data_IF_443230256254
#
_entry.id   IF_443230256254
#
_cell.length_a   1.000
_cell.length_b   1.000
_cell.length_c   1.000
_cell.angle_alpha   90.00
_cell.angle_beta   90.00
_cell.angle_gamma   90.00
#
_symmetry.space_group_name_H-M   'P 1'
#
loop_
_entity.id
_entity.type
_entity.pdbx_description
1 polymer ?
#
# COMPACT_ATOMS: atom_id res chain seq x y z
N UNK A 1 1.52 11.73 16.37
CA UNK A 1 1.50 12.63 15.14
C UNK A 1 1.82 11.87 14.24
N UNK A 2 0.21 12.20 13.59
CA UNK A 2 0.66 11.40 11.91
C UNK A 2 0.83 12.34 10.94
N UNK A 3 1.44 12.11 9.88
CA UNK A 3 1.84 13.08 8.82
C UNK A 3 0.68 12.49 7.75
N UNK A 4 0.66 13.39 6.24
CA UNK A 4 0.04 13.48 5.56
C UNK A 4 1.43 14.19 4.17
N UNK A 5 1.55 13.51 3.42
CA UNK A 5 1.72 14.00 1.79
C UNK A 5 1.12 14.31 0.73
N UNK A 6 0.48 15.60 0.82
CA UNK A 6 -0.49 16.46 -0.22
C UNK A 6 0.53 16.28 -1.57
N UNK A 7 0.39 15.93 -3.01
CA UNK A 7 0.78 16.48 -4.07
C UNK A 7 0.85 15.44 -4.96
N UNK A 8 0.68 13.80 -4.77
CA UNK A 8 1.26 12.58 -5.70
C UNK A 8 -0.29 12.55 -6.78
N UNK A 9 -0.18 11.78 -7.75
CA UNK A 9 -1.11 10.70 -8.20
C UNK A 9 -1.61 9.53 -7.78
N UNK A 10 -2.57 9.16 -7.94
CA UNK A 10 -2.90 7.98 -7.10
C UNK A 10 -1.94 6.91 -7.46
N UNK A 11 -1.53 6.53 -8.95
CA UNK A 11 -0.07 5.66 -9.45
C UNK A 11 0.97 5.79 -8.65
N UNK A 12 0.95 7.28 -8.68
CA UNK A 12 2.57 7.87 -8.02
C UNK A 12 2.44 7.85 -6.47
N UNK A 13 1.52 8.25 -5.27
CA UNK A 13 1.46 7.46 -4.40
C UNK A 13 1.82 5.85 -4.20
N UNK A 14 1.31 4.68 -4.83
CA UNK A 14 1.45 3.89 -4.94
C UNK A 14 3.11 3.20 -5.19
N UNK A 15 3.72 4.16 -6.44
CA UNK A 15 4.77 3.67 -6.72
C UNK A 15 5.82 3.96 -5.47
N UNK A 16 5.38 5.56 -5.05
CA UNK A 16 6.42 5.64 -4.05
C UNK A 16 6.53 5.08 -2.86
N UNK A 17 5.56 4.61 -2.29
CA UNK A 17 5.27 3.83 -1.18
C UNK A 17 6.04 1.98 -1.56
N UNK A 18 5.88 2.06 -2.39
CA UNK A 18 6.99 0.85 -2.82
C UNK A 18 7.70 0.69 -2.90
N UNK A 19 8.48 1.85 -3.70
CA UNK A 19 10.22 1.94 -3.69
C UNK A 19 10.54 2.46 -2.41
N UNK A 20 10.22 3.40 -2.00
CA UNK A 20 10.43 3.41 -0.35
C UNK A 20 10.69 2.11 0.61
N UNK A 21 9.54 1.33 0.35
CA UNK A 21 9.68 -0.33 1.41
C UNK A 21 10.47 -1.13 0.49
N UNK A 22 11.21 -1.35 -0.58
CA UNK A 22 12.11 -2.01 -1.46
C UNK A 22 13.53 -1.87 -1.84
N UNK A 23 13.87 -2.65 -2.02
CA UNK A 23 15.19 -2.73 -2.52
C UNK A 23 15.15 -3.81 -3.57
N UNK A 24 16.33 -4.08 -4.48
CA UNK A 24 16.71 -5.06 -5.63
C UNK A 24 16.85 -6.31 -4.81
N UNK A 25 15.74 -7.39 -5.19
CA UNK A 25 16.44 -8.56 -4.70
C UNK A 25 14.74 -8.93 -3.47
N UNK A 26 14.13 -8.04 -3.25
CA UNK A 26 13.38 -8.37 -2.49
C UNK A 26 11.73 -8.86 -2.88
N UNK A 27 11.25 -9.07 -1.76
CA UNK A 27 9.65 -10.18 -2.61
C UNK A 27 8.75 -9.47 -1.36
N UNK A 28 7.86 -9.33 -2.05
CA UNK A 28 6.07 -8.46 -2.04
C UNK A 28 4.99 -9.40 -1.97
N UNK A 29 4.44 -9.43 -0.46
CA UNK A 29 2.96 -10.56 -0.74
C UNK A 29 1.83 -9.14 -1.17
N UNK A 30 1.03 -9.90 -2.25
CA UNK A 30 0.12 -9.16 -2.72
C UNK A 30 -1.30 -9.70 -2.40
N UNK A 31 -2.48 -9.02 -2.34
CA UNK A 31 -3.99 -9.23 -2.52
C UNK A 31 -4.38 -9.71 -3.62
N UNK A 32 -5.03 -10.66 -3.66
CA UNK A 32 -5.91 -11.10 -5.53
C UNK A 32 -6.33 -9.84 -5.65
N UNK A 33 -7.07 -9.70 -7.36
CA UNK A 33 -7.33 -8.31 -7.89
C UNK A 33 -6.93 -6.93 -7.75
N UNK A 34 -5.50 -6.73 -7.59
CA UNK A 34 -4.84 -5.52 -7.73
C UNK A 34 -5.72 -4.66 -8.99
N UNK A 35 -5.66 -3.88 -9.00
CA UNK A 35 -5.84 -2.62 -10.08
C UNK A 35 -4.76 -2.82 -11.20
N UNK A 36 -4.94 -2.55 -12.64
CA UNK A 36 -4.25 -3.06 -13.76
C UNK A 36 -3.30 -2.15 -13.62
N UNK A 37 -3.09 -0.80 -13.05
CA UNK A 37 -1.69 -0.13 -13.08
C UNK A 37 -0.90 -0.82 -12.14
N UNK A 38 -1.27 -1.04 -11.30
CA UNK A 38 -0.49 -1.74 -10.04
C UNK A 38 -0.11 -2.85 -10.16
N UNK A 39 -0.43 -3.40 -10.71
CA UNK A 39 0.13 -5.49 -11.40
C UNK A 39 1.05 -5.11 -12.18
N UNK A 40 0.34 -3.86 -13.21
CA UNK A 40 1.69 -3.43 -14.36
C UNK A 40 3.07 -2.85 -13.77
N UNK A 41 3.37 -1.76 -12.51
CA UNK A 41 3.86 -1.45 -11.62
C UNK A 41 5.11 -2.65 -11.04
N UNK A 42 3.94 -3.97 -10.75
CA UNK A 42 4.55 -5.13 -10.35
C UNK A 42 5.77 -5.66 -11.16
N UNK A 43 5.10 -5.58 -12.20
CA UNK A 43 5.68 -6.79 -13.48
C UNK A 43 6.94 -5.80 -13.88
N UNK A 44 6.80 -4.42 -13.91
CA UNK A 44 8.27 -3.58 -14.04
C UNK A 44 9.15 -3.63 -12.66
N UNK A 45 9.13 -3.62 -12.13
CA UNK A 45 9.96 -4.05 -10.30
C UNK A 45 10.29 -4.86 -10.92
N UNK A 46 9.44 -6.45 -10.95
CA UNK A 46 10.27 -7.43 -11.25
C UNK A 46 11.22 -7.74 -12.39
N UNK A 47 10.85 -7.38 -13.59
CA UNK A 47 11.67 -7.42 -14.41
C UNK A 47 13.24 -6.55 -14.76
N UNK A 48 12.65 -5.20 -13.80
CA UNK A 48 14.20 -4.29 -13.86
C UNK A 48 14.75 -4.68 -12.84
N UNK A 49 14.30 -4.76 -11.53
CA UNK A 49 14.68 -4.33 -10.33
C UNK A 49 14.91 -5.76 -9.88
N UNK A 50 14.63 -7.05 -10.69
CA UNK A 50 14.46 -7.93 -9.52
C UNK A 50 13.63 -8.16 -8.11
N UNK A 51 12.47 -7.56 -8.11
CA UNK A 51 11.53 -7.29 -7.22
C UNK A 51 10.68 -7.89 -7.01
N UNK A 52 10.46 -9.20 -6.32
CA UNK A 52 9.66 -10.66 -6.61
C UNK A 52 8.11 -10.25 -5.82
N UNK A 53 7.29 -10.82 -6.09
CA UNK A 53 5.70 -10.57 -5.88
C UNK A 53 5.17 -12.06 -6.15
N UNK A 54 4.13 -12.35 -5.29
CA UNK A 54 3.11 -13.34 -5.06
C UNK A 54 2.08 -12.93 -4.42
N UNK A 55 0.44 -13.75 -5.10
CA UNK A 55 -0.17 -13.44 -4.91
C UNK A 55 -0.98 -14.33 -3.62
N UNK A 56 -1.75 -13.78 -2.65
CA UNK A 56 -2.15 -13.92 -1.97
C UNK A 56 -4.35 -14.05 -1.79
N UNK A 57 -5.11 -15.31 -2.13
CA UNK A 57 -6.16 -14.85 -1.15
C UNK A 57 -6.36 -14.08 -0.11
N UNK A 58 -5.30 -14.13 0.62
CA UNK A 58 -5.46 -13.81 2.19
C UNK A 58 -6.88 -14.13 3.32
N UNK A 59 -7.71 -14.89 3.37
CA UNK A 59 -8.35 -15.64 3.63
C UNK A 59 -8.24 -16.78 5.03
N UNK A 60 -6.73 -16.70 5.20
CA UNK A 60 -6.23 -17.21 6.66
C UNK A 60 -4.44 -17.01 6.81
N UNK A 61 -4.67 -16.85 8.24
CA UNK A 61 -3.36 -16.60 8.61
C UNK A 61 -2.53 -17.83 8.01
N UNK A 62 -2.14 -19.02 7.64
CA UNK A 62 -1.49 -19.71 7.31
C UNK A 62 -1.37 -19.90 5.92
N UNK A 63 -2.39 -18.90 5.10
CA UNK A 63 -2.20 -18.63 3.68
C UNK A 63 -0.66 -17.60 2.97
N UNK A 64 -1.27 -16.33 4.31
CA UNK A 64 -0.38 -15.26 4.23
C UNK A 64 0.70 -15.87 4.72
N UNK A 65 0.92 -16.27 5.90
CA UNK A 65 2.24 -16.44 6.52
C UNK A 65 3.61 -17.57 5.82
N UNK A 66 2.37 -18.43 5.14
CA UNK A 66 3.15 -19.67 3.85
C UNK A 66 3.80 -18.77 2.48
N UNK A 67 3.88 -17.66 2.30
CA UNK A 67 4.51 -16.61 1.39
C UNK A 67 5.15 -15.52 1.65
N UNK A 68 5.50 -15.20 3.37
CA UNK A 68 6.24 -14.75 3.96
C UNK A 68 7.54 -15.53 3.83
N UNK A 69 9.00 -14.48 3.39
CA UNK A 69 10.11 -14.76 3.16
C UNK A 69 11.12 -13.98 3.86
N UNK A 70 12.29 -14.60 4.32
CA UNK A 70 12.97 -13.76 4.74
C UNK A 70 13.36 -12.07 4.04
N UNK A 71 13.24 -12.17 3.10
CA UNK A 71 13.06 -10.82 1.54
C UNK A 71 11.49 -10.30 1.44
N UNK A 72 11.21 -10.78 2.21
CA UNK A 72 9.67 -10.10 1.98
C UNK A 72 9.51 -8.75 3.04
N UNK A 73 9.13 -7.32 2.10
CA UNK A 73 9.63 -6.01 2.52
C UNK A 73 8.32 -5.86 2.53
N UNK A 74 7.18 -6.02 2.35
CA UNK A 74 5.86 -5.51 2.38
C UNK A 74 4.75 -6.65 2.17
N UNK A 75 3.57 -6.50 3.13
CA UNK A 75 1.97 -6.92 2.23
C UNK A 75 1.31 -5.59 1.83
N UNK A 76 0.95 -5.93 0.65
CA UNK A 76 0.16 -5.20 -0.11
C UNK A 76 -1.11 -5.71 -0.21
N UNK A 77 -2.30 -4.40 -0.27
CA UNK A 77 -3.53 -4.98 -0.34
C UNK A 77 -4.19 -3.91 -0.76
N UNK A 78 -5.31 -4.41 -1.50
CA UNK A 78 -6.53 -3.04 -2.13
C UNK A 78 -7.75 -3.86 -1.35
N UNK A 79 -8.45 -2.87 -1.02
CA UNK A 79 -9.59 -3.40 -0.08
C UNK A 79 -11.02 -2.00 -0.49
N UNK A 80 -12.05 -2.06 -0.48
CA UNK A 80 -12.98 -3.70 -1.60
C UNK A 80 -11.66 -4.05 -2.90
N UNK A 81 -11.66 -5.07 -3.11
CA UNK A 81 -11.26 -5.57 -4.33
C UNK A 81 -12.09 -5.00 -5.46
N UNK A 82 -11.89 -4.94 -6.51
CA UNK A 82 -12.45 -4.78 -7.48
C UNK A 82 -12.10 -5.80 -8.61
N UNK A 83 -13.33 -6.38 -9.23
CA UNK A 83 -14.54 -6.68 -9.13
C UNK A 83 -15.68 -6.84 -8.32
N UNK A 84 -15.34 -8.08 -7.53
CA UNK A 84 -15.75 -8.92 -6.66
C UNK A 84 -16.58 -7.83 -5.56
N UNK A 85 -15.97 -6.73 -5.03
CA UNK A 85 -15.96 -6.15 -3.68
C UNK A 85 -15.53 -6.67 -2.34
N UNK A 86 -14.69 -7.90 -2.51
CA UNK A 86 -14.66 -8.68 -1.34
C UNK A 86 -14.02 -7.89 -0.71
N UNK A 87 -13.65 -8.21 1.00
CA UNK A 87 -13.58 -7.36 2.09
C UNK A 87 -12.67 -8.53 2.52
N UNK A 88 -11.76 -7.84 3.19
CA UNK A 88 -10.34 -8.78 3.94
C UNK A 88 -10.16 -8.43 4.74
N UNK A 89 -10.09 -9.38 5.69
CA UNK A 89 -9.85 -9.10 7.04
C UNK A 89 -8.32 -8.50 7.26
N UNK A 90 -8.50 -7.11 7.40
CA UNK A 90 -7.65 -6.09 7.80
C UNK A 90 -6.54 -6.60 8.86
N UNK A 91 -7.69 -6.42 10.21
CA UNK A 91 -7.28 -7.06 11.35
C UNK A 91 -6.09 -8.38 11.88
N UNK A 92 -6.91 -8.96 10.92
CA UNK A 92 -5.61 -10.69 10.63
C UNK A 92 -4.38 -10.09 10.29
N UNK A 93 -4.84 -9.77 8.81
CA UNK A 93 -3.69 -9.15 7.87
C UNK A 93 -2.50 -8.53 9.11
N UNK A 94 -3.17 -7.15 9.54
CA UNK A 94 -1.94 -6.29 10.18
C UNK A 94 -1.17 -7.24 11.20
N UNK A 95 -2.29 -8.16 11.89
CA UNK A 95 -1.32 -9.40 13.27
C UNK A 95 -0.52 -10.12 12.53
N UNK A 96 -0.65 -10.49 11.42
CA UNK A 96 0.29 -11.23 10.43
C UNK A 96 1.76 -10.82 10.23
N UNK A 97 1.55 -9.42 9.65
CA UNK A 97 2.50 -8.12 9.44
C UNK A 97 3.12 -8.27 10.87
N UNK A 98 2.47 -7.77 11.67
CA UNK A 98 3.24 -7.47 12.90
C UNK A 98 3.95 -8.47 13.78
N UNK A 99 3.69 -10.01 13.60
CA UNK A 99 4.35 -11.16 14.02
C UNK A 99 5.37 -11.60 13.69
N UNK A 100 5.33 -11.37 11.95
CA UNK A 100 6.77 -11.43 11.04
C UNK A 100 7.66 -10.34 10.74
N UNK A 101 7.50 -8.98 11.37
CA UNK A 101 8.13 -7.62 11.47
C UNK A 101 7.90 -6.89 9.98
N UNK A 102 6.72 -7.08 9.15
CA UNK A 102 6.54 -6.67 7.52
C UNK A 102 5.69 -5.75 7.88
N UNK A 103 5.58 -4.36 7.32
CA UNK A 103 4.49 -3.32 6.93
C UNK A 103 3.37 -4.20 6.32
N UNK A 104 2.30 -3.85 6.46
CA UNK A 104 1.37 -3.68 5.35
C UNK A 104 0.50 -2.43 5.29
N UNK A 105 0.63 -2.57 4.09
CA UNK A 105 0.33 -1.38 3.10
C UNK A 105 -1.33 -1.61 2.68
N UNK A 106 -2.30 -0.47 2.54
CA UNK A 106 -3.43 -0.73 2.68
C UNK A 106 -3.98 0.39 1.30
N UNK A 107 -4.38 0.09 0.43
CA UNK A 107 -5.17 0.44 -0.22
C UNK A 107 -6.28 0.90 -0.57
N UNK A 108 -6.88 2.01 0.37
CA UNK A 108 -8.76 2.25 0.69
C UNK A 108 -9.11 2.58 -0.06
N UNK A 109 -8.66 2.83 -1.35
CA UNK A 109 -9.42 4.37 -2.15
C UNK A 109 -10.89 4.29 -1.70
N UNK A 110 -11.48 2.73 -2.31
CA UNK A 110 -12.82 2.98 -2.08
C UNK A 110 -13.43 3.23 -0.95
N UNK A 111 -13.56 2.45 0.25
CA UNK A 111 -14.10 3.03 1.49
C UNK A 111 -14.04 3.96 2.12
N UNK A 112 -12.64 5.03 1.51
CA UNK A 112 -12.27 6.42 2.24
C UNK A 112 -12.16 6.45 3.62
N UNK A 113 -11.60 7.10 4.20
CA UNK A 113 -11.08 7.53 5.61
C UNK A 113 -12.10 7.83 6.91
N UNK A 114 -13.34 7.91 6.39
CA UNK A 114 -14.38 8.10 6.82
C UNK A 114 -15.43 6.81 7.45
N UNK A 115 -15.12 5.82 6.49
CA UNK A 115 -16.02 4.70 7.00
C UNK A 115 -15.07 3.43 7.44
N UNK A 116 -13.60 3.64 6.75
CA UNK A 116 -12.70 2.74 7.42
C UNK A 116 -11.60 3.05 8.57
N UNK A 117 -11.01 3.46 9.22
CA UNK A 117 -10.23 4.21 10.14
C UNK A 117 -9.13 2.87 10.26
N UNK A 118 -7.92 2.35 8.92
CA UNK A 118 -7.20 1.13 9.43
C UNK A 118 -6.18 1.20 10.31
N UNK A 119 -6.07 2.53 10.13
CA UNK A 119 -4.52 2.81 11.58
C UNK A 119 -4.91 1.82 12.78
N UNK A 120 -6.69 2.38 13.08
CA UNK A 120 -6.58 1.48 14.66
C UNK A 120 -7.02 0.32 14.58
N UNK A 121 -6.57 -0.82 13.29
CA UNK A 121 -6.97 -1.88 13.22
C UNK A 121 -5.56 -2.60 12.61
N UNK A 122 -4.52 -1.45 12.70
CA UNK A 122 -3.17 -2.05 12.98
C UNK A 122 -2.66 -2.03 11.51
N UNK A 123 -2.98 -1.12 10.61
CA UNK A 123 -2.25 -1.20 9.47
C UNK A 123 -1.27 -0.35 9.82
N UNK A 124 0.21 -0.44 8.61
CA UNK A 124 0.80 0.43 9.19
C UNK A 124 0.89 1.87 8.08
N UNK A 125 0.18 1.58 6.97
CA UNK A 125 0.28 2.48 5.80
C UNK A 125 -1.06 2.29 5.08
N UNK A 126 -1.53 3.29 4.83
CA UNK A 126 -2.44 3.71 4.04
C UNK A 126 -2.78 4.94 3.18
N UNK A 127 -3.23 3.90 1.76
CA UNK A 127 -3.52 5.02 0.75
C UNK A 127 -4.00 5.24 0.04
N UNK A 128 -4.63 6.62 -0.60
CA UNK A 128 -5.99 6.53 -0.95
C UNK A 128 -5.62 8.02 -2.33
N UNK A 129 -6.60 7.33 -3.22
CA UNK A 129 -6.96 8.13 -4.39
C UNK A 129 -7.70 8.80 -3.69
N UNK A 130 -7.17 10.33 -4.01
CA UNK A 130 -7.57 11.79 -3.39
C UNK A 130 -8.70 12.01 -4.98
N UNK A 131 -8.37 11.63 -6.45
CA UNK A 131 -9.20 11.68 -7.86
C UNK A 131 -10.28 11.52 -7.26
N UNK A 132 -10.98 10.48 -6.68
CA UNK A 132 -11.77 9.60 -6.25
C UNK A 132 -12.59 10.29 -5.43
N UNK A 133 -13.20 9.62 -4.69
CA UNK A 133 -13.93 10.33 -3.31
C UNK A 133 -13.97 11.27 -2.75
N UNK A 134 -12.70 11.30 -2.37
CA UNK A 134 -12.38 12.40 -1.56
C UNK A 134 -12.65 13.86 -2.41
N UNK A 135 -12.10 13.45 -3.97
CA UNK A 135 -12.17 15.31 -4.54
C UNK A 135 -14.03 15.11 -4.68
N UNK A 136 -14.55 14.33 -5.43
CA UNK A 136 -15.98 14.28 -5.49
C UNK A 136 -16.20 14.49 -6.60
N UNK A 137 -15.46 15.63 -7.47
CA UNK A 137 -15.88 16.63 -8.62
C UNK A 137 -14.97 16.33 -9.75
N UNK A 138 -14.26 15.37 -9.92
CA UNK A 138 -13.18 14.49 -10.75
C UNK A 138 -12.53 15.90 -11.59
N UNK A 139 -12.10 17.25 -10.72
CA UNK A 139 -11.32 17.84 -11.68
C UNK A 139 -9.68 18.07 -10.62
N UNK A 140 -9.53 17.23 -10.10
CA UNK A 140 -8.16 16.95 -9.33
C UNK A 140 -7.70 15.61 -9.10
N UNK A 141 -6.40 15.48 -10.07
CA UNK A 141 -5.96 14.09 -9.55
C UNK A 141 -4.91 14.20 -8.34
N UNK A 142 -5.10 13.30 -7.44
CA UNK A 142 -4.58 13.20 -6.03
C UNK A 142 -4.40 12.17 -5.58
N UNK A 143 -3.13 11.94 -4.32
CA UNK A 143 -2.48 10.46 -3.70
C UNK A 143 -2.09 11.47 -2.84
N UNK A 144 -2.99 10.34 -1.54
CA UNK A 144 -2.74 10.58 0.25
C UNK A 144 -1.79 9.56 -0.06
N UNK A 145 -0.59 9.68 1.03
CA UNK A 145 -0.59 8.20 1.92
C UNK A 145 -0.17 8.90 3.38
N UNK A 146 -0.71 8.25 4.29
CA UNK A 146 -0.51 8.33 5.91
C UNK A 146 -0.18 6.82 6.42
N UNK A 147 0.64 7.39 7.27
CA UNK A 147 1.62 6.23 8.38
C UNK A 147 2.21 6.86 9.25
N UNK A 148 2.86 6.59 10.10
CA UNK A 148 4.38 6.89 10.76
C UNK A 148 4.83 8.03 10.37
N UNK A 149 4.94 9.11 11.21
CA UNK A 149 5.91 10.03 10.74
C UNK A 149 7.31 9.48 10.43
N UNK A 150 8.19 8.81 10.77
CA UNK A 150 9.51 8.65 10.04
C UNK A 150 9.08 7.55 8.91
N UNK A 151 7.84 6.91 8.47
CA UNK A 151 8.17 6.51 7.16
C UNK A 151 7.65 7.45 6.22
N UNK A 152 6.64 7.90 5.95
CA UNK A 152 6.07 9.62 5.90
C UNK A 152 7.42 10.38 5.20
N UNK A 153 8.29 10.50 6.16
CA UNK A 153 9.50 11.42 6.29
C UNK A 153 10.37 10.54 4.78
N UNK A 154 10.59 9.12 5.08
CA UNK A 154 11.30 8.90 4.22
C UNK A 154 10.64 8.63 2.88
N UNK A 155 9.43 8.50 2.97
CA UNK A 155 8.65 8.93 1.22
C UNK A 155 8.83 10.54 1.04
N UNK A 156 8.80 11.21 1.66
CA UNK A 156 8.47 12.62 1.48
C UNK A 156 9.75 13.15 0.60
N UNK A 157 11.04 12.70 1.16
CA UNK A 157 12.46 13.16 0.63
C UNK A 157 12.69 12.44 -1.00
N UNK A 158 11.57 11.64 -1.41
CA UNK A 158 11.64 11.23 -2.75
C UNK A 158 10.20 12.02 -3.55
N UNK A 159 9.44 12.58 -2.67
CA UNK A 159 7.92 12.85 -3.08
C UNK A 159 7.96 14.58 -3.74
N UNK A 160 8.57 15.45 -2.43
CA UNK A 160 8.23 16.48 -2.22
C UNK A 160 9.57 17.22 -3.16
N UNK A 161 8.71 18.71 -4.26
CA UNK A 161 9.56 19.01 -5.05
C UNK A 161 10.29 20.82 -4.39
N UNK A 162 9.56 20.73 -3.69
CA UNK A 162 10.61 22.15 -2.09
C UNK A 162 10.89 21.20 -0.70
N UNK A 163 12.09 20.92 -0.78
CA UNK A 163 13.01 20.80 0.20
C UNK A 163 13.25 22.20 1.27
N UNK A 164 12.46 22.45 2.19
CA UNK A 164 12.52 23.35 3.19
C UNK A 164 14.14 22.97 4.13
N UNK A 165 15.24 23.36 3.49
CA UNK A 165 16.51 23.38 4.24
C UNK A 165 16.53 24.53 5.48
#
# INVERSE_FOLDING_TARGET
MLNSSGGLTPFFAVSAVLIALTKAGDHIVCSQGLYGCTFGLLQLMKNKYNINHDFCAMESVEQLSALIRPETACTYVETPINPTMNKLDLEMIAQVGKQHGIPVVVDNTFSTPYLQRLLDWGCDIVLHSATKYICGHGDVVGGLVVGKKQFINSVAIITLTEIDA
#
